data_IF_233059452540
#
_entry.id   IF_233059452540
#
_cell.length_a   1.000
_cell.length_b   1.000
_cell.length_c   1.000
_cell.angle_alpha   90.00
_cell.angle_beta   90.00
_cell.angle_gamma   90.00
#
_symmetry.space_group_name_H-M   'P 1'
#
loop_
_entity.id
_entity.type
_entity.pdbx_description
1 polymer ?
#
# COMPACT_ATOMS: atom_id res chain seq x y z
N UNK A 1 17.11 9.30 5.03
CA UNK A 1 17.50 10.45 6.09
C UNK A 1 17.95 11.68 5.30
N UNK A 2 17.84 12.82 5.63
CA UNK A 2 17.98 14.52 5.28
C UNK A 2 19.06 14.77 6.65
N UNK A 3 20.42 15.51 6.09
CA UNK A 3 20.96 16.18 6.77
C UNK A 3 20.76 17.59 6.49
N UNK A 4 20.88 18.40 8.08
CA UNK A 4 20.45 19.87 7.47
C UNK A 4 21.84 20.72 8.38
N UNK A 5 22.33 21.24 7.66
CA UNK A 5 23.32 22.19 8.39
C UNK A 5 23.33 23.61 8.79
N UNK A 6 23.25 24.35 9.73
CA UNK A 6 23.28 26.32 9.49
C UNK A 6 21.55 26.25 8.60
N UNK A 7 20.66 25.31 9.01
CA UNK A 7 19.46 25.38 8.17
C UNK A 7 19.35 25.36 6.57
N UNK A 8 20.28 24.78 5.95
CA UNK A 8 20.36 24.16 4.63
C UNK A 8 20.71 22.57 4.61
N UNK A 9 19.97 21.85 3.99
CA UNK A 9 19.95 20.41 3.23
C UNK A 9 20.99 20.32 2.66
N UNK A 10 21.48 19.09 2.72
CA UNK A 10 22.98 18.50 2.30
C UNK A 10 22.10 17.97 1.09
N UNK A 11 22.64 18.03 -0.26
CA UNK A 11 22.58 17.39 -1.55
C UNK A 11 22.99 16.04 -1.80
N UNK A 12 24.06 16.46 -1.67
CA UNK A 12 25.56 15.40 -2.08
C UNK A 12 26.11 14.81 -1.28
N UNK A 13 26.05 13.84 -0.94
CA UNK A 13 26.57 12.90 0.04
C UNK A 13 27.89 12.49 -0.06
N UNK A 14 28.88 12.87 -1.35
CA UNK A 14 29.85 12.70 -1.37
C UNK A 14 31.17 14.01 -0.89
N UNK A 15 30.05 15.27 -0.65
CA UNK A 15 30.91 16.25 0.03
C UNK A 15 31.67 16.31 1.04
N UNK A 16 32.58 16.53 1.40
CA UNK A 16 33.21 17.01 1.85
C UNK A 16 32.56 17.66 3.50
N UNK A 17 32.79 17.58 4.95
CA UNK A 17 32.25 18.37 5.91
C UNK A 17 32.90 19.75 5.88
N UNK A 18 34.10 19.67 5.27
CA UNK A 18 34.81 21.10 5.20
C UNK A 18 34.03 21.95 4.00
N UNK A 19 33.85 21.66 3.17
CA UNK A 19 33.10 21.72 1.82
C UNK A 19 31.62 22.27 2.45
N UNK A 20 30.94 21.79 3.53
CA UNK A 20 29.69 22.08 3.55
C UNK A 20 29.59 22.80 4.79
N UNK A 21 30.88 23.94 5.10
CA UNK A 21 30.54 24.51 6.05
C UNK A 21 30.26 23.85 7.70
N UNK A 22 30.54 22.77 7.67
CA UNK A 22 31.14 21.98 8.82
C UNK A 22 32.41 21.96 9.50
N UNK A 23 32.38 22.50 10.65
CA UNK A 23 33.56 22.66 11.65
C UNK A 23 33.21 22.14 12.97
N UNK A 24 34.42 21.89 13.72
CA UNK A 24 34.31 21.65 15.18
C UNK A 24 33.47 22.43 15.72
N UNK A 25 32.27 21.66 16.87
CA UNK A 25 31.17 22.19 17.54
C UNK A 25 30.35 22.82 16.44
N UNK A 26 30.05 22.27 15.17
CA UNK A 26 28.72 23.12 14.52
C UNK A 26 27.84 21.93 15.08
N UNK A 27 26.14 22.90 14.59
CA UNK A 27 25.70 22.26 15.38
C UNK A 27 24.59 21.02 13.84
N UNK A 28 24.23 20.14 13.51
CA UNK A 28 23.80 19.33 12.49
C UNK A 28 22.47 19.06 12.79
N UNK A 29 21.30 18.68 12.17
CA UNK A 29 20.00 17.92 12.37
C UNK A 29 20.02 17.13 11.65
N UNK A 30 19.33 15.48 11.90
CA UNK A 30 19.43 14.87 11.19
C UNK A 30 17.92 14.51 10.79
N UNK A 31 17.05 14.91 9.82
CA UNK A 31 15.67 14.58 10.04
C UNK A 31 15.58 13.48 8.87
N UNK A 32 14.82 12.19 9.62
CA UNK A 32 14.08 11.27 9.54
C UNK A 32 14.25 10.17 10.02
N UNK A 33 13.46 8.92 10.01
CA UNK A 33 13.08 7.70 11.10
C UNK A 33 14.38 7.27 11.39
N UNK A 34 14.69 6.93 12.42
CA UNK A 34 15.82 6.33 12.70
C UNK A 34 15.55 4.55 12.67
N UNK A 35 15.85 4.06 11.97
CA UNK A 35 16.17 2.65 11.45
C UNK A 35 16.75 1.89 12.62
N UNK A 36 16.25 1.05 13.09
CA UNK A 36 16.68 0.00 13.82
C UNK A 36 17.45 -0.58 13.17
N UNK A 37 19.27 -1.03 13.76
CA UNK A 37 19.97 -1.95 12.73
C UNK A 37 19.54 -3.16 13.04
N UNK A 38 19.05 -3.89 13.99
CA UNK A 38 18.38 -5.35 13.57
C UNK A 38 17.81 -5.58 12.84
N UNK A 39 16.91 -4.56 12.07
CA UNK A 39 15.81 -4.22 10.82
C UNK A 39 16.60 -4.03 9.44
N UNK A 40 18.00 -3.41 9.67
CA UNK A 40 18.18 -3.22 8.43
C UNK A 40 19.04 -4.38 7.42
N UNK A 41 18.82 -5.65 8.41
CA UNK A 41 19.71 -7.03 8.46
C UNK A 41 18.52 -7.85 7.45
N UNK A 42 17.27 -7.34 7.70
CA UNK A 42 16.16 -7.96 7.09
C UNK A 42 16.26 -7.95 5.49
N UNK A 43 16.68 -7.16 4.98
CA UNK A 43 16.86 -6.55 3.58
C UNK A 43 18.26 -7.57 3.07
N UNK A 44 18.19 -7.75 1.63
CA UNK A 44 19.11 -8.48 0.84
C UNK A 44 20.32 -7.59 0.75
N UNK A 45 20.30 -6.20 0.58
CA UNK A 45 21.21 -5.16 0.52
C UNK A 45 21.60 -4.49 1.80
N UNK A 46 20.83 -4.05 2.85
CA UNK A 46 21.60 -4.27 4.00
C UNK A 46 21.10 -2.77 3.97
N UNK A 47 20.80 -2.28 3.11
CA UNK A 47 20.05 -0.64 2.62
C UNK A 47 19.13 -0.32 3.68
N UNK A 48 18.99 0.74 4.63
CA UNK A 48 18.20 1.71 5.01
C UNK A 48 17.04 2.25 4.04
N UNK A 49 17.48 2.62 2.94
CA UNK A 49 16.31 2.81 1.67
C UNK A 49 15.36 1.88 1.44
N UNK A 50 16.24 0.49 1.23
CA UNK A 50 15.08 -0.64 0.47
C UNK A 50 14.13 -1.17 1.79
N UNK A 51 14.28 -1.07 3.04
CA UNK A 51 13.39 -0.92 4.14
C UNK A 51 12.48 -0.27 4.10
N UNK A 52 12.83 1.19 3.85
CA UNK A 52 11.93 2.30 3.75
C UNK A 52 10.38 2.26 2.86
N UNK A 53 11.14 1.59 2.08
CA UNK A 53 10.14 1.15 0.99
C UNK A 53 9.17 -0.17 0.82
N UNK A 54 9.94 -0.96 1.84
CA UNK A 54 9.34 -2.22 2.24
C UNK A 54 8.30 -1.73 3.21
N UNK A 55 8.62 -0.70 4.65
CA UNK A 55 7.82 -0.57 5.13
C UNK A 55 6.87 0.15 4.47
N UNK A 56 7.04 0.99 3.30
CA UNK A 56 5.94 1.66 2.63
C UNK A 56 5.02 1.03 2.22
N UNK A 57 5.47 -0.37 1.09
CA UNK A 57 4.38 -0.97 0.51
C UNK A 57 3.52 -1.95 1.59
N UNK A 58 4.25 -2.17 3.09
CA UNK A 58 3.82 -3.10 4.28
C UNK A 58 2.60 -2.12 4.41
N UNK A 59 2.27 -0.63 4.62
CA UNK A 59 1.45 0.05 4.98
C UNK A 59 0.48 0.09 3.99
N UNK A 60 0.94 0.06 2.74
CA UNK A 60 -0.31 -0.13 1.96
C UNK A 60 -1.23 -0.98 1.80
N UNK A 61 -0.66 -2.67 2.01
CA UNK A 61 -0.89 -3.75 1.86
C UNK A 61 -1.92 -3.86 3.08
N UNK A 62 -1.38 -3.06 4.37
CA UNK A 62 -1.99 -3.52 5.81
C UNK A 62 -3.57 -2.38 5.51
N UNK A 63 -3.07 -1.52 5.12
CA UNK A 63 -4.27 -0.64 4.61
C UNK A 63 -5.20 -1.44 3.73
N UNK A 64 -5.11 -1.91 2.86
CA UNK A 64 -5.99 -2.89 1.67
C UNK A 64 -6.44 -3.91 2.66
N UNK A 65 -5.97 -4.83 3.31
CA UNK A 65 -6.26 -6.15 3.95
C UNK A 65 -7.13 -5.82 5.30
N UNK A 66 -6.63 -4.71 5.53
CA UNK A 66 -7.34 -4.30 7.28
C UNK A 66 -9.13 -4.11 6.81
N UNK A 67 -10.01 -4.49 7.46
CA UNK A 67 -11.17 -4.96 7.08
C UNK A 67 -11.84 -5.31 5.56
N UNK A 68 -10.96 -5.13 4.45
CA UNK A 68 -11.53 -5.25 3.48
C UNK A 68 -12.02 -6.74 2.70
N UNK A 69 -11.04 -7.75 3.64
CA UNK A 69 -11.37 -9.13 3.69
C UNK A 69 -12.96 -9.13 4.15
N UNK A 70 -12.83 -8.83 5.56
CA UNK A 70 -13.98 -9.11 5.64
C UNK A 70 -15.13 -8.00 5.09
N UNK A 71 -15.01 -6.97 4.52
CA UNK A 71 -16.19 -6.57 4.03
C UNK A 71 -16.44 -7.43 2.76
N UNK A 72 -15.61 -7.93 2.02
CA UNK A 72 -15.92 -8.96 0.94
C UNK A 72 -16.70 -10.09 1.17
N UNK A 73 -15.98 -10.72 2.82
CA UNK A 73 -16.91 -11.94 2.97
C UNK A 73 -18.82 -11.59 3.80
N UNK A 74 -19.06 -10.29 4.00
CA UNK A 74 -20.01 -9.78 4.28
C UNK A 74 -21.13 -9.72 3.05
N UNK A 75 -20.23 -9.10 2.23
CA UNK A 75 -20.39 -8.89 0.83
C UNK A 75 -21.18 -9.80 -0.01
N UNK A 76 -20.38 -11.07 0.21
CA UNK A 76 -20.91 -12.66 -0.49
C UNK A 76 -22.14 -12.79 0.49
N UNK A 77 -22.49 -12.79 1.82
CA UNK A 77 -22.94 -12.81 2.58
C UNK A 77 -24.49 -12.22 2.22
N UNK A 78 -24.30 -11.27 1.96
CA UNK A 78 -25.57 -10.05 1.64
C UNK A 78 -26.28 -10.50 0.30
N UNK A 79 -24.82 -10.98 -0.74
CA UNK A 79 -25.86 -11.72 -1.63
C UNK A 79 -26.14 -13.04 -1.72
N UNK A 80 -25.85 -13.62 -0.72
CA UNK A 80 -26.31 -15.40 -1.14
C UNK A 80 -28.24 -15.43 -0.09
N UNK A 81 -27.96 -14.42 1.13
CA UNK A 81 -29.41 -14.17 2.14
C UNK A 81 -30.08 -13.43 0.87
N UNK A 82 -29.90 -12.55 -0.02
CA UNK A 82 -30.81 -11.98 -1.29
C UNK A 82 -31.02 -12.81 -2.53
N UNK A 83 -30.26 -14.00 -2.25
CA UNK A 83 -30.77 -15.14 -3.92
C UNK A 83 -31.96 -15.88 -3.50
N UNK A 84 -32.66 -15.73 -4.11
CA UNK A 84 -34.22 -15.99 -4.26
C UNK A 84 -35.45 -15.54 -3.67
N UNK A 85 -34.43 -14.22 -3.50
CA UNK A 85 -35.77 -13.14 -2.94
C UNK A 85 -36.23 -11.90 -4.17
N UNK A 86 -37.07 -11.80 -4.10
CA UNK A 86 -37.70 -10.55 -4.61
C UNK A 86 -37.01 -9.05 -4.16
N UNK A 87 -36.12 -8.90 -4.62
CA UNK A 87 -35.37 -7.89 -4.34
C UNK A 87 -35.66 -6.20 -4.51
N UNK A 88 -36.39 -5.28 -3.24
CA UNK A 88 -36.63 -4.01 -3.43
C UNK A 88 -35.71 -3.49 -4.68
N UNK A 89 -36.52 -2.41 -5.00
CA UNK A 89 -34.98 -0.97 -5.63
C UNK A 89 -33.81 -0.44 -5.08
N UNK A 90 -34.05 -0.27 -3.46
CA UNK A 90 -33.18 0.71 -2.84
C UNK A 90 -32.25 -0.58 -2.55
N UNK A 91 -32.52 -2.37 -2.48
CA UNK A 91 -31.34 -2.97 -1.91
C UNK A 91 -30.71 -3.50 -3.25
N UNK A 92 -31.23 -3.25 -4.07
CA UNK A 92 -30.11 -3.43 -5.35
C UNK A 92 -29.57 -2.61 -5.50
N UNK A 93 -29.77 -1.53 -4.91
CA UNK A 93 -28.36 -0.36 -5.16
C UNK A 93 -27.67 0.10 -4.12
N UNK A 94 -28.24 -0.89 -3.04
CA UNK A 94 -26.89 -0.90 -2.12
C UNK A 94 -26.31 -1.79 -2.20
N UNK A 95 -26.67 -3.05 -2.69
CA UNK A 95 -25.59 -4.28 -3.07
C UNK A 95 -24.85 -3.60 -4.58
N UNK A 96 -25.44 -2.80 -5.43
CA UNK A 96 -24.49 -2.67 -6.34
C UNK A 96 -23.25 -1.39 -5.87
N UNK A 97 -24.00 -0.51 -5.20
CA UNK A 97 -22.50 0.51 -4.63
C UNK A 97 -21.70 -0.24 -3.73
N UNK A 98 -21.93 -0.76 -3.17
CA UNK A 98 -21.43 -2.04 -1.57
C UNK A 98 -20.17 -2.52 -2.68
N UNK A 99 -20.50 -3.31 -3.88
CA UNK A 99 -19.93 -3.67 -4.62
C UNK A 99 -18.62 -2.95 -5.98
N UNK A 100 -19.24 -1.70 -6.21
CA UNK A 100 -18.22 -0.53 -6.52
C UNK A 100 -17.00 -0.27 -5.43
N UNK A 101 -17.71 -0.30 -4.31
CA UNK A 101 -16.86 0.64 -3.47
C UNK A 101 -15.75 -0.22 -2.62
N UNK A 102 -16.21 -1.53 -2.81
CA UNK A 102 -15.00 -2.55 -2.55
C UNK A 102 -13.99 -2.59 -4.02
N UNK A 103 -14.86 -2.73 -5.14
CA UNK A 103 -13.75 -2.71 -6.18
C UNK A 103 -12.65 -1.14 -6.45
N UNK A 104 -13.45 -0.21 -6.17
CA UNK A 104 -12.54 1.19 -6.23
C UNK A 104 -11.47 1.03 -5.06
N UNK A 105 -11.80 0.77 -3.65
CA UNK A 105 -10.97 0.76 -2.61
C UNK A 105 -9.92 -0.58 -2.99
N UNK A 106 -10.01 -1.24 -3.85
CA UNK A 106 -9.35 -2.04 -3.99
C UNK A 106 -7.88 -1.57 -4.83
N UNK A 107 -8.55 -0.90 -5.97
CA UNK A 107 -7.73 -0.22 -7.14
C UNK A 107 -6.74 0.58 -6.41
N UNK A 108 -7.37 1.56 -5.72
CA UNK A 108 -6.61 2.68 -5.16
C UNK A 108 -5.74 2.21 -4.70
N UNK A 109 -5.71 1.01 -3.52
CA UNK A 109 -4.34 -0.06 -3.20
C UNK A 109 -3.64 -0.13 -4.46
N UNK A 110 -4.06 -0.67 -5.42
CA UNK A 110 -3.27 -1.52 -6.60
C UNK A 110 -2.04 0.01 -7.03
N UNK A 111 -3.10 0.73 -7.44
CA UNK A 111 -2.63 2.28 -8.08
C UNK A 111 -1.49 2.65 -7.08
N UNK A 112 -1.49 2.49 -6.11
CA UNK A 112 -0.16 3.40 -4.75
C UNK A 112 0.70 2.10 -4.64
N UNK A 113 0.23 0.61 -4.66
CA UNK A 113 1.32 -0.02 -5.08
C UNK A 113 2.26 -0.03 -6.44
N UNK A 114 1.27 0.39 -7.34
CA UNK A 114 2.15 0.79 -8.55
C UNK A 114 3.00 2.10 -8.99
N UNK A 115 2.75 2.98 -7.90
CA UNK A 115 3.50 4.25 -7.60
C UNK A 115 4.41 3.86 -6.65
N UNK A 116 5.31 2.66 -6.24
CA UNK A 116 6.21 2.87 -5.55
C UNK A 116 7.25 2.49 -6.38
N UNK A 117 8.21 3.19 -6.61
CA UNK A 117 9.70 3.09 -7.37
C UNK A 117 10.53 2.10 -6.54
N UNK A 118 10.97 1.00 -6.96
CA UNK A 118 11.98 0.18 -6.26
C UNK A 118 13.25 0.19 -7.25
N UNK A 119 14.22 0.41 -7.17
CA UNK A 119 15.43 0.40 -7.74
C UNK A 119 16.13 -1.47 -8.36
N UNK A 120 16.77 -1.29 -9.02
CA UNK A 120 17.27 -2.39 -9.28
C UNK A 120 17.44 -3.41 -8.68
N UNK A 121 18.71 -3.07 -8.09
CA UNK A 121 18.95 -3.33 -6.53
C UNK A 121 18.59 -3.83 -5.24
N UNK A 122 17.37 -3.47 -5.51
CA UNK A 122 16.13 -3.55 -3.91
C UNK A 122 15.34 -4.81 -4.27
N UNK A 123 15.67 -5.93 -4.05
CA UNK A 123 15.34 -7.36 -4.77
C UNK A 123 13.75 -7.68 -3.73
N UNK A 124 14.53 -7.37 -2.45
CA UNK A 124 13.15 -7.42 -1.31
C UNK A 124 12.25 -6.76 -1.42
N UNK A 125 12.44 -5.53 -1.45
CA UNK A 125 11.33 -4.43 -1.82
C UNK A 125 10.22 -4.84 -3.30
N UNK A 126 11.34 -5.15 -4.34
CA UNK A 126 10.29 -5.59 -5.60
C UNK A 126 9.62 -6.39 -5.44
N UNK A 127 9.86 -7.60 -4.48
CA UNK A 127 9.61 -8.87 -4.04
C UNK A 127 7.73 -8.87 -3.64
N UNK A 128 8.10 -7.66 -2.02
CA UNK A 128 6.93 -7.22 -1.60
C UNK A 128 5.74 -6.20 -1.86
N UNK A 129 6.62 -5.81 -3.14
CA UNK A 129 5.43 -5.14 -3.98
C UNK A 129 4.59 -5.76 -4.73
N UNK A 130 5.32 -6.92 -5.72
CA UNK A 130 4.73 -8.38 -6.81
C UNK A 130 3.48 -8.95 -5.56
N UNK A 131 3.97 -9.58 -4.35
CA UNK A 131 3.43 -9.99 -3.91
C UNK A 131 1.86 -9.44 -2.93
N UNK A 132 2.24 -8.17 -2.56
CA UNK A 132 0.94 -7.08 -2.73
C UNK A 132 -0.23 -6.85 -3.85
N UNK A 133 0.99 -6.89 -4.52
CA UNK A 133 0.04 -6.51 -6.31
C UNK A 133 -0.93 -7.69 -6.84
N UNK A 134 -0.44 -9.19 -6.65
CA UNK A 134 -1.01 -10.46 -6.43
C UNK A 134 -2.22 -10.27 -5.50
N UNK A 135 -1.81 -10.76 -4.68
CA UNK A 135 -2.78 -9.70 -3.41
C UNK A 135 -3.88 -8.83 -3.80
N UNK A 136 -3.83 -7.87 -4.34
CA UNK A 136 -5.06 -6.84 -4.89
C UNK A 136 -5.55 -7.33 -5.87
N UNK A 137 -4.73 -8.11 -6.72
CA UNK A 137 -5.33 -8.50 -7.49
C UNK A 137 -6.59 -9.84 -7.54
N UNK A 138 -6.37 -10.95 -6.31
CA UNK A 138 -7.02 -11.68 -6.15
C UNK A 138 -8.61 -11.47 -5.59
N UNK A 139 -8.05 -10.40 -4.55
CA UNK A 139 -9.26 -9.72 -3.85
C UNK A 139 -10.57 -8.80 -5.09
N UNK A 140 -9.48 -8.15 -5.99
CA UNK A 140 -10.52 -7.59 -6.90
C UNK A 140 -11.52 -8.84 -7.67
N UNK A 141 -10.77 -9.88 -8.40
CA UNK A 141 -11.46 -10.69 -8.94
C UNK A 141 -12.71 -11.55 -7.76
N UNK A 142 -12.35 -11.47 -6.75
CA UNK A 142 -13.23 -12.07 -5.97
C UNK A 142 -14.28 -10.87 -5.80
N UNK A 143 -14.32 -9.82 -6.02
CA UNK A 143 -15.32 -8.76 -5.73
C UNK A 143 -15.97 -8.68 -7.40
N UNK A 144 -15.48 -8.98 -8.38
CA UNK A 144 -15.94 -9.27 -9.58
C UNK A 144 -16.75 -10.23 -10.12
N UNK A 145 -16.32 -11.34 -9.17
CA UNK A 145 -17.66 -12.28 -9.49
C UNK A 145 -18.43 -12.22 -8.24
N UNK A 146 -18.20 -11.72 -7.31
CA UNK A 146 -19.56 -11.38 -6.59
C UNK A 146 -20.49 -10.47 -7.55
N UNK A 147 -19.63 -9.02 -8.04
CA UNK A 147 -20.56 -8.25 -8.61
C UNK A 147 -21.34 -9.02 -10.29
N UNK A 148 -20.72 -10.07 -10.47
CA UNK A 148 -21.57 -10.41 -11.49
C UNK A 148 -22.76 -10.93 -11.66
N UNK A 149 -22.71 -11.89 -9.84
CA UNK A 149 -23.87 -12.33 -9.48
C UNK A 149 -25.04 -11.14 -9.10
N UNK A 150 -24.48 -10.06 -8.80
CA UNK A 150 -25.15 -8.89 -8.44
C UNK A 150 -26.15 -7.92 -9.27
N UNK A 151 -25.39 -8.37 -10.63
CA UNK A 151 -25.77 -7.72 -12.24
C UNK A 151 -27.05 -8.93 -12.49
N UNK A 152 -26.87 -10.22 -12.51
CA UNK A 152 -27.60 -11.04 -12.50
C UNK A 152 -28.62 -11.30 -11.84
N UNK A 153 -28.40 -10.91 -10.83
CA UNK A 153 -30.27 -10.36 -9.41
C UNK A 153 -30.47 -9.24 -10.08
N UNK A 154 -30.24 -8.59 -10.34
CA UNK A 154 -30.87 -7.36 -10.43
C UNK A 154 -31.88 -7.19 -11.81
N UNK A 155 -31.41 -7.86 -12.58
CA UNK A 155 -32.01 -8.18 -14.25
C UNK A 155 -33.03 -8.82 -14.15
N UNK A 156 -33.46 -9.46 -13.03
CA UNK A 156 -34.92 -10.27 -12.55
C UNK A 156 -35.28 -9.44 -11.67
#
# INVERSE_FOLDING_TARGET
>A
MKLQVSGANLKDDNATLSSVGVHTNSVITLNGELVDESVVKQTASGNPEEYGLMVRIAKIVDTLSDGTVDQIAEFEDMISASSGKKLGESDKKKLQDKGIYLSEKIMQGLISLDGVECPSSFETARQRRRDGVKLSQKLLERVDKSRAVVRELCKK
#
